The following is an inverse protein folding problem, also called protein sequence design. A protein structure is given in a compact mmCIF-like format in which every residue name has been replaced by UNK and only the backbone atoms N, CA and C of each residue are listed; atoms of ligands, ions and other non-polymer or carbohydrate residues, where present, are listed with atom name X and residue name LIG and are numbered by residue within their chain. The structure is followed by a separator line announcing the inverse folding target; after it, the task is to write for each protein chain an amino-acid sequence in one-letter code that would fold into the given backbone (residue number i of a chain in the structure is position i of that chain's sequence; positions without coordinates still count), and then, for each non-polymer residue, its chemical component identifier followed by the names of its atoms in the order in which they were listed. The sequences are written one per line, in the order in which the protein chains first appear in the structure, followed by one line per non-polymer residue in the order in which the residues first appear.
data_IF_858594554598
#
_entry.id   IF_858594554598
#
_cell.length_a   1.000
_cell.length_b   1.000
_cell.length_c   1.000
_cell.angle_alpha   90.00
_cell.angle_beta   90.00
_cell.angle_gamma   90.00
#
_symmetry.space_group_name_H-M   'P 1'
#
loop_
_entity.id
_entity.type
_entity.pdbx_description
1 polymer ?
#
# COMPACT_ATOMS: atom_id res chain seq x y z
N UNK A 1 -16.39 -16.14 11.86
CA UNK A 1 -15.11 -16.02 11.27
C UNK A 1 -15.01 -15.04 9.97
N UNK A 2 -14.29 -14.24 9.56
CA UNK A 2 -14.01 -13.07 8.49
C UNK A 2 -12.72 -13.43 7.85
N UNK A 3 -13.14 -13.86 6.63
CA UNK A 3 -11.75 -14.55 5.64
C UNK A 3 -11.02 -12.90 4.93
N UNK A 4 -10.05 -12.88 4.56
CA UNK A 4 -9.39 -11.63 4.33
C UNK A 4 -8.27 -11.61 3.33
N UNK A 5 -8.13 -10.97 2.64
CA UNK A 5 -7.13 -11.13 1.23
C UNK A 5 -5.79 -11.24 1.49
N UNK A 6 -4.80 -12.05 1.13
CA UNK A 6 -3.68 -12.30 0.78
C UNK A 6 -2.76 -10.58 0.70
N UNK A 7 -1.45 -10.83 0.70
CA UNK A 7 -1.17 -9.51 0.42
C UNK A 7 -0.95 -9.76 -1.16
N UNK A 8 -1.10 -11.31 -2.32
CA UNK A 8 -1.37 -10.79 -3.27
C UNK A 8 -2.18 -10.64 -3.77
N UNK A 9 -3.48 -10.67 -3.22
CA UNK A 9 -4.71 -10.59 -3.75
C UNK A 9 -5.49 -9.00 -3.15
N UNK A 10 -4.78 -8.18 -2.43
CA UNK A 10 -4.93 -7.08 -2.27
C UNK A 10 -4.37 -6.17 -3.07
N UNK A 11 -5.58 -4.63 -3.65
CA UNK A 11 -5.05 -3.61 -3.62
C UNK A 11 -4.85 -2.59 -3.07
N UNK A 12 -3.62 -1.51 -3.32
CA UNK A 12 -3.62 -0.34 -2.23
C UNK A 12 -1.77 -0.08 -2.19
N UNK A 13 -1.16 0.51 -0.92
CA UNK A 13 0.23 1.03 -0.95
C UNK A 13 0.19 0.18 0.86
N UNK A 14 1.64 0.46 0.83
CA UNK A 14 2.64 -0.06 2.04
C UNK A 14 3.85 0.75 2.19
N UNK A 15 3.64 1.36 3.51
CA UNK A 15 5.19 1.98 3.52
C UNK A 15 6.20 0.93 4.56
N UNK A 16 7.46 1.20 3.56
CA UNK A 16 8.05 -0.05 3.63
C UNK A 16 9.33 0.49 4.94
N UNK A 17 10.37 -0.60 5.79
CA UNK A 17 11.61 -0.37 6.67
C UNK A 17 12.61 1.44 5.81
N UNK A 18 12.68 1.44 4.93
CA UNK A 18 13.13 2.39 4.09
C UNK A 18 12.34 4.11 4.26
N UNK A 19 10.72 3.86 4.63
CA UNK A 19 10.33 5.11 4.70
C UNK A 19 9.48 4.98 3.54
N UNK A 20 9.38 4.33 2.32
CA UNK A 20 9.14 4.33 0.76
C UNK A 20 7.51 3.60 0.92
N UNK A 21 6.47 4.41 0.71
CA UNK A 21 5.37 4.61 0.08
C UNK A 21 4.97 3.55 -1.02
N UNK A 22 5.15 2.15 -1.07
CA UNK A 22 5.08 1.56 -2.44
C UNK A 22 3.44 0.78 -2.83
N UNK A 23 3.44 1.38 -4.00
CA UNK A 23 1.56 0.64 -4.83
C UNK A 23 1.77 -0.79 -4.64
N UNK A 24 0.79 -1.83 -4.14
CA UNK A 24 0.31 -2.57 -3.80
C UNK A 24 -0.73 -3.21 -5.52
N UNK A 25 -0.24 -4.02 -6.25
CA UNK A 25 -0.97 -4.03 -7.38
C UNK A 25 -1.43 -5.82 -7.20
N UNK A 26 -2.75 -6.35 -7.80
CA UNK A 26 -3.58 -7.13 -6.76
C UNK A 26 -2.60 -8.15 -7.88
N UNK A 27 -2.42 -9.18 -7.93
CA UNK A 27 -1.88 -10.71 -8.92
C UNK A 27 -2.52 -11.84 -8.86
N UNK A 28 -3.59 -11.71 -8.06
CA UNK A 28 -4.35 -13.29 -7.90
C UNK A 28 -5.70 -12.72 -7.59
N UNK A 29 -6.64 -13.32 -7.84
CA UNK A 29 -8.32 -13.09 -7.33
C UNK A 29 -8.61 -13.87 -6.04
N UNK A 30 -9.59 -13.02 -5.55
CA UNK A 30 -9.60 -13.40 -4.29
C UNK A 30 -10.21 -14.85 -4.18
N UNK A 31 -9.93 -15.35 -3.35
CA UNK A 31 -10.38 -16.77 -3.10
C UNK A 31 -11.58 -17.28 -2.27
N UNK A 32 -12.87 -17.68 -3.27
CA UNK A 32 -13.87 -18.25 -2.27
C UNK A 32 -14.57 -16.75 -2.03
N UNK A 33 -14.87 -16.13 -0.66
CA UNK A 33 -15.66 -15.43 -0.03
C UNK A 33 -14.64 -14.15 0.64
N UNK A 34 -13.13 -14.33 0.58
CA UNK A 34 -12.33 -13.73 0.91
C UNK A 34 -12.85 -12.00 0.02
N UNK A 35 -12.44 -10.92 1.23
CA UNK A 35 -12.84 -9.99 1.03
C UNK A 35 -11.31 -8.87 1.38
N UNK A 36 -11.18 -7.74 0.40
CA UNK A 36 -10.09 -6.55 1.15
C UNK A 36 -10.84 -6.12 2.74
N UNK A 37 -9.42 -6.31 3.59
CA UNK A 37 -9.25 -6.26 4.76
C UNK A 37 -10.31 -4.73 5.00
N UNK A 38 -10.11 -3.59 4.50
CA UNK A 38 -11.46 -2.69 4.38
C UNK A 38 -12.69 -2.76 3.95
N UNK A 39 -12.58 -3.41 3.36
CA UNK A 39 -14.30 -3.54 3.22
C UNK A 39 -15.07 -4.38 4.14
N UNK A 40 -14.03 -5.68 4.52
CA UNK A 40 -14.68 -6.03 5.57
C UNK A 40 -14.56 -5.19 7.27
N UNK A 41 -14.32 -4.14 7.29
CA UNK A 41 -14.26 -3.29 8.35
C UNK A 41 -15.50 -2.56 8.11
N UNK A 42 -15.53 -1.97 6.87
CA UNK A 42 -16.42 -0.84 6.36
C UNK A 42 -17.90 -1.75 6.79
N UNK A 43 -17.84 -2.64 6.50
CA UNK A 43 -19.12 -3.56 6.29
C UNK A 43 -19.63 -3.95 7.62
N UNK A 44 -18.53 -4.27 8.53
CA UNK A 44 -18.97 -4.65 9.86
C UNK A 44 -19.01 -3.43 10.65
N UNK A 45 -18.76 -2.03 9.97
CA UNK A 45 -18.78 -1.14 11.13
C UNK A 45 -20.34 -0.14 11.05
N UNK A 46 -20.42 -0.28 9.19
CA UNK A 46 -21.83 -0.38 8.72
C UNK A 46 -23.27 -1.02 9.51
N UNK A 47 -22.88 -2.14 9.43
CA UNK A 47 -23.35 -3.57 10.53
C UNK A 47 -23.71 -3.00 11.80
N UNK A 48 -23.04 -2.57 12.11
CA UNK A 48 -22.81 -2.00 13.90
C UNK A 48 -23.85 -0.58 14.47
N UNK A 49 -23.12 0.31 13.12
CA UNK A 49 -23.85 1.48 13.20
C UNK A 49 -25.49 2.00 12.89
N UNK A 50 -25.77 0.37 11.85
CA UNK A 50 -27.16 0.66 11.06
C UNK A 50 -27.33 1.54 10.08
N UNK A 51 -25.90 2.01 10.06
CA UNK A 51 -25.81 3.01 8.90
C UNK A 51 -24.71 3.00 7.16
N UNK A 52 -24.98 3.01 5.92
CA UNK A 52 -23.74 2.87 4.75
C UNK A 52 -22.93 3.59 4.63
N UNK A 53 -22.07 2.82 4.67
CA UNK A 53 -20.53 3.98 4.57
C UNK A 53 -20.22 4.27 3.53
N UNK A 54 -20.10 5.48 3.42
CA UNK A 54 -19.62 6.49 1.89
C UNK A 54 -18.65 6.22 1.26
N UNK A 55 -17.65 5.23 2.04
CA UNK A 55 -16.40 4.40 1.35
C UNK A 55 -17.03 2.91 0.25
N UNK A 56 -16.64 3.60 -1.38
CA UNK A 56 -16.92 2.20 -2.12
C UNK A 56 -15.54 2.23 -3.00
N UNK A 57 -14.53 3.06 -3.01
CA UNK A 57 -13.39 2.33 -3.04
C UNK A 57 -12.35 2.41 -2.95
N UNK A 58 -11.39 1.52 -2.49
CA UNK A 58 -9.63 1.86 -2.18
C UNK A 58 -9.39 3.28 -2.26
N UNK A 59 -9.92 4.46 -3.32
CA UNK A 59 -9.05 5.51 -3.67
C UNK A 59 -9.62 6.18 -2.92
N UNK A 60 -11.41 6.01 -2.60
CA UNK A 60 -11.78 7.39 -1.26
C UNK A 60 -10.99 6.96 -0.14
N UNK A 61 -10.48 6.08 0.86
CA UNK A 61 -9.99 5.41 1.73
C UNK A 61 -8.36 6.03 1.74
N UNK A 62 -7.54 5.87 0.64
CA UNK A 62 -6.47 6.56 0.78
C UNK A 62 -6.38 7.95 0.92
N UNK A 63 -7.85 8.54 0.18
CA UNK A 63 -7.85 10.07 -0.26
C UNK A 63 -8.00 10.31 1.21
N UNK A 64 -9.03 9.99 2.11
CA UNK A 64 -9.70 10.41 3.51
C UNK A 64 -7.86 10.35 4.38
N UNK A 65 -6.96 9.39 4.07
CA UNK A 65 -6.12 8.81 4.70
C UNK A 65 -4.99 10.15 4.36
N UNK A 66 -4.57 10.90 3.12
CA UNK A 66 -3.99 11.90 2.98
C UNK A 66 -4.24 12.76 3.14
N UNK A 67 -5.94 13.25 3.31
CA UNK A 67 -6.09 14.46 3.65
C UNK A 67 -5.70 14.67 5.59
N UNK A 68 -5.71 13.68 6.27
CA UNK A 68 -5.03 13.46 7.89
C UNK A 68 -3.57 13.40 7.79
N UNK A 69 -2.95 12.72 7.18
CA UNK A 69 -1.81 11.92 7.51
C UNK A 69 -0.91 13.20 6.38
N UNK A 70 -0.10 14.72 7.13
CA UNK A 70 0.56 14.88 6.29
C UNK A 70 1.68 14.32 5.72
N UNK A 71 2.48 13.38 5.68
CA UNK A 71 3.60 12.54 5.10
C UNK A 71 2.88 12.31 3.67
N UNK A 72 1.51 12.19 3.46
CA UNK A 72 0.39 11.89 2.47
C UNK A 72 0.17 12.56 1.86
N UNK A 73 -0.03 14.53 2.22
CA UNK A 73 -0.46 15.38 1.35
C UNK A 73 -0.21 15.71 -0.11
N UNK A 74 -1.00 15.81 -0.82
CA UNK A 74 -1.33 15.39 -2.59
C UNK A 74 -1.24 14.57 -3.32
N UNK A 75 -0.54 13.22 -2.80
CA UNK A 75 -0.60 11.77 -2.98
C UNK A 75 -1.92 11.01 -3.13
N UNK A 76 -2.05 10.01 -4.00
CA UNK A 76 -3.25 9.45 -4.50
C UNK A 76 -2.53 8.24 -4.85
N UNK A 77 -2.96 6.76 -4.60
CA UNK A 77 -2.45 5.45 -4.89
C UNK A 77 -2.74 5.72 -6.98
N UNK A 78 -2.48 6.29 -7.89
CA UNK A 78 -2.10 6.44 -9.14
C UNK A 78 -0.68 7.48 -9.34
N UNK A 79 -0.49 8.12 -8.05
CA UNK A 79 0.86 9.13 -8.03
C UNK A 79 1.87 8.66 -7.44
N UNK A 80 1.86 7.63 -6.89
CA UNK A 80 3.05 6.44 -6.37
C UNK A 80 3.71 5.79 -7.66
N UNK A 81 5.13 6.14 -7.47
CA UNK A 81 5.76 6.20 -8.77
C UNK A 81 5.98 4.49 -8.24
N UNK A 82 6.36 4.04 -9.79
CA UNK A 82 7.17 2.25 -10.13
C UNK A 82 8.18 1.82 -8.85
N UNK A 83 9.07 3.16 -8.67
CA UNK A 83 9.72 3.26 -6.85
C UNK A 83 9.75 3.18 -5.97
N UNK A 84 7.98 3.47 -5.86
CA UNK A 84 7.34 4.17 -4.42
C UNK A 84 7.91 5.83 -4.48
N UNK A 85 7.46 6.14 -3.63
CA UNK A 85 7.61 7.69 -3.25
C UNK A 85 7.92 7.85 -1.57
N UNK A 86 9.23 8.57 -1.48
CA UNK A 86 9.70 8.62 -0.04
C UNK A 86 8.71 9.61 0.76
N UNK A 87 8.15 8.96 2.07
CA UNK A 87 7.42 10.07 3.13
C UNK A 87 7.84 10.15 4.17
N UNK A 88 9.04 8.99 4.63
CA UNK A 88 9.05 9.33 5.86
C UNK A 88 11.22 8.78 5.85
N UNK A 89 12.17 9.81 6.34
CA UNK A 89 12.81 9.35 6.58
C UNK A 89 13.89 8.13 7.84
N UNK A 90 13.80 7.20 7.76
CA UNK A 90 13.96 6.05 8.40
C UNK A 90 15.64 5.77 9.02
N UNK A 91 16.20 6.33 8.07
CA UNK A 91 17.77 5.86 8.15
C UNK A 91 18.14 4.47 8.01
N UNK A 92 17.23 3.46 7.27
CA UNK A 92 17.20 2.17 7.01
C UNK A 92 17.63 1.79 6.28
N UNK A 93 19.01 1.47 5.45
CA UNK A 93 19.37 1.14 4.48
C UNK A 93 18.97 -0.60 4.03
N UNK A 94 18.53 -0.46 2.89
CA UNK A 94 17.70 -1.81 2.40
C UNK A 94 19.46 -2.66 1.52
N UNK A 95 20.02 -3.40 2.55
CA UNK A 95 21.24 -4.46 2.11
C UNK A 95 21.53 -4.66 0.44
N UNK A 96 20.26 -5.63 0.36
CA UNK A 96 20.22 -5.54 -1.19
C UNK A 96 20.31 -4.45 -2.05
N UNK A 97 19.81 -3.36 -1.65
CA UNK A 97 19.68 -2.67 -2.59
C UNK A 97 21.37 -1.74 -2.59
N UNK A 98 21.77 -1.07 -1.40
CA UNK A 98 23.02 -0.93 -0.98
C UNK A 98 24.63 -1.97 -2.25
N UNK A 99 24.09 -3.48 -1.83
CA UNK A 99 25.06 -4.41 -2.87
C UNK A 99 24.61 -4.38 -4.38
N UNK A 100 23.88 -4.05 -4.70
CA UNK A 100 23.46 -3.92 -6.43
C UNK A 100 23.87 -2.26 -6.44
N UNK A 101 23.74 -1.30 -6.12
CA UNK A 101 24.50 -0.25 -6.29
C UNK A 101 26.23 -0.35 -6.55
N UNK A 102 26.72 -0.85 -5.38
CA UNK A 102 28.24 -1.21 -5.69
C UNK A 102 28.47 -2.23 -6.49
N UNK A 103 27.66 -2.89 -7.33
CA UNK A 103 28.08 -3.94 -7.82
C UNK A 103 28.04 -2.93 -9.74
N UNK A 104 26.64 -2.20 -9.35
CA UNK A 104 26.37 -1.53 -11.06
C UNK A 104 27.70 -0.26 -11.08
N UNK A 105 28.37 0.25 -10.04
CA UNK A 105 29.20 0.98 -9.95
C UNK A 105 30.82 0.54 -10.12
N UNK A 106 30.81 -1.07 -9.87
CA UNK A 106 32.00 -1.91 -10.46
C UNK A 106 32.08 -2.39 -11.80
N UNK A 107 30.44 -1.91 -12.74
CA UNK A 107 30.67 -2.51 -13.50
C UNK A 107 30.20 -4.44 -14.01
N UNK A 108 29.40 -4.68 -13.10
CA UNK A 108 29.07 -6.57 -12.65
C UNK A 108 28.20 -6.20 -13.22
N UNK A 109 26.97 -5.31 -12.97
CA UNK A 109 25.62 -5.80 -13.78
C UNK A 109 25.75 -4.58 -14.34
N UNK A 110 24.28 -4.51 -15.25
CA UNK A 110 23.67 -3.54 -16.09
C UNK A 110 22.94 -2.92 -15.04
N UNK A 111 22.77 -1.33 -15.43
CA UNK A 111 22.24 -0.64 -14.77
C UNK A 111 20.86 -0.42 -14.93
#
# INVERSE_FOLDING_TARGET
VLPSAAFSEKRGSMVNLAGRLQRLNRANELPGLAHDDWEILRDLTAAIAGQKSPLFLIEDLFKQVAATVPAFDGLTLSKIGHQGTQVLETGYEIPLLKNEGARKAAGIING
#
